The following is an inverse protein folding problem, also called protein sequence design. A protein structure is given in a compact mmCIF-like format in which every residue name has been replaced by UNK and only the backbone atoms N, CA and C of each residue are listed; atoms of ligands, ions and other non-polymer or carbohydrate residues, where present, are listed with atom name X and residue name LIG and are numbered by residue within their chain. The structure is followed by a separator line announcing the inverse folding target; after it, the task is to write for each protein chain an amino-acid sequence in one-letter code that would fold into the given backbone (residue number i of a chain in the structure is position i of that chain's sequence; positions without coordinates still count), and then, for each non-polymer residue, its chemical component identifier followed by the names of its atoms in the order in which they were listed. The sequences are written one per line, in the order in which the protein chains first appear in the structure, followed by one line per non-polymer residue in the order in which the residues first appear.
data_IF_272900436485
#
_entry.id   IF_272900436485
#
_cell.length_a   1.000
_cell.length_b   1.000
_cell.length_c   1.000
_cell.angle_alpha   90.00
_cell.angle_beta   90.00
_cell.angle_gamma   90.00
#
_symmetry.space_group_name_H-M   'P 1'
#
loop_
_entity.id
_entity.type
_entity.pdbx_description
1 polymer ?
#
# COMPACT_ATOMS: atom_id res chain seq x y z
N UNK A 1 -42.14 -6.99 38.89
CA UNK A 1 -41.63 -7.47 37.78
C UNK A 1 -41.45 -5.76 36.97
N UNK A 2 -40.00 -5.55 36.84
CA UNK A 2 -39.73 -3.50 36.44
C UNK A 2 -39.12 -4.05 35.11
N UNK A 3 -40.38 -3.68 34.66
CA UNK A 3 -40.35 -3.14 33.29
C UNK A 3 -39.14 -1.96 32.82
N UNK A 4 -37.92 -2.81 32.37
CA UNK A 4 -36.66 -2.24 31.85
C UNK A 4 -37.45 -1.55 30.57
N UNK A 5 -37.64 -0.39 30.43
CA UNK A 5 -37.55 0.61 29.06
C UNK A 5 -36.17 0.87 28.57
N UNK A 6 -36.26 -0.01 27.58
CA UNK A 6 -34.69 0.06 27.04
C UNK A 6 -35.45 1.41 25.94
N UNK A 7 -34.88 2.36 26.37
CA UNK A 7 -34.77 3.48 25.18
C UNK A 7 -34.13 2.58 23.85
N UNK A 8 -34.61 2.31 23.33
CA UNK A 8 -33.87 2.46 21.91
C UNK A 8 -34.25 3.22 21.51
N UNK A 9 -32.86 4.59 21.44
CA UNK A 9 -33.04 5.84 20.64
C UNK A 9 -33.35 5.29 19.26
N UNK A 10 -34.68 4.85 18.43
CA UNK A 10 -35.21 4.32 17.09
C UNK A 10 -35.02 5.70 16.79
N UNK A 11 -34.29 6.68 16.38
CA UNK A 11 -34.20 7.87 15.79
C UNK A 11 -35.49 7.91 14.39
N UNK A 12 -36.64 8.48 14.37
CA UNK A 12 -37.10 8.47 13.36
C UNK A 12 -36.95 8.92 11.85
N UNK A 13 -36.77 8.17 10.53
CA UNK A 13 -36.17 8.84 9.92
C UNK A 13 -37.07 9.82 9.18
N UNK A 14 -36.27 10.51 7.85
CA UNK A 14 -37.36 11.34 7.61
C UNK A 14 -38.37 10.64 6.71
N UNK A 15 -39.44 11.59 6.33
CA UNK A 15 -40.86 11.13 5.44
C UNK A 15 -40.60 10.48 4.23
N UNK A 16 -39.40 10.50 3.31
CA UNK A 16 -39.16 10.46 2.05
C UNK A 16 -38.19 9.34 2.32
N UNK A 17 -37.77 8.81 3.19
CA UNK A 17 -36.21 7.94 3.42
C UNK A 17 -36.55 7.02 4.50
N UNK A 18 -37.48 5.71 3.90
CA UNK A 18 -37.94 4.21 4.97
C UNK A 18 -36.47 3.82 5.71
N UNK A 19 -36.78 3.62 6.86
CA UNK A 19 -35.89 2.74 7.20
C UNK A 19 -35.64 1.42 6.55
N UNK A 20 -34.32 1.00 6.38
CA UNK A 20 -33.75 -0.15 5.81
C UNK A 20 -33.02 -1.06 7.40
N UNK A 21 -33.60 -2.56 7.06
CA UNK A 21 -32.71 -3.81 7.82
C UNK A 21 -31.54 -3.84 7.06
N UNK A 22 -30.50 -4.00 7.65
CA UNK A 22 -29.03 -4.05 6.81
C UNK A 22 -28.72 -5.52 7.41
N UNK A 23 -28.24 -6.53 6.64
CA UNK A 23 -27.25 -7.69 7.15
C UNK A 23 -26.24 -7.38 8.06
N UNK A 24 -25.36 -6.64 7.21
CA UNK A 24 -24.34 -5.95 7.79
C UNK A 24 -24.38 -4.34 8.47
N UNK A 25 -24.03 -4.38 9.75
CA UNK A 25 -23.69 -2.46 9.76
C UNK A 25 -22.96 -1.50 8.96
N UNK A 26 -23.89 -0.40 8.73
CA UNK A 26 -23.08 0.03 7.24
C UNK A 26 -21.69 0.59 7.99
N UNK A 27 -21.18 0.72 8.68
CA UNK A 27 -19.95 1.27 9.29
C UNK A 27 -19.22 0.27 9.98
N UNK A 28 -19.60 -0.97 9.88
CA UNK A 28 -18.46 -2.48 10.16
C UNK A 28 -17.43 -2.11 8.95
N UNK A 29 -16.87 -1.65 7.85
CA UNK A 29 -15.75 -1.97 6.89
C UNK A 29 -16.04 -0.49 6.70
N UNK A 30 -16.57 0.22 6.62
CA UNK A 30 -16.58 1.91 5.68
C UNK A 30 -15.19 2.63 6.66
N UNK A 31 -15.02 3.38 5.14
CA UNK A 31 -13.77 3.76 5.76
C UNK A 31 -13.65 5.54 5.18
N UNK A 32 -13.32 6.67 5.47
CA UNK A 32 -13.75 8.13 5.03
C UNK A 32 -11.76 8.34 4.37
N UNK A 33 -11.30 8.14 3.87
CA UNK A 33 -10.06 8.33 3.57
C UNK A 33 -9.64 10.29 3.66
N UNK A 34 -10.66 10.89 3.76
CA UNK A 34 -10.04 12.19 2.85
C UNK A 34 -10.10 12.38 4.86
N UNK A 35 -10.99 12.11 5.80
CA UNK A 35 -11.17 12.60 7.10
C UNK A 35 -11.28 10.66 7.67
N UNK A 36 -9.45 10.89 8.07
CA UNK A 36 -9.21 9.30 9.05
C UNK A 36 -9.65 9.31 10.54
N UNK A 37 -9.67 10.43 10.78
CA UNK A 37 -10.46 10.36 12.40
C UNK A 37 -11.39 10.85 12.17
N UNK A 38 -12.79 10.85 11.18
CA UNK A 38 -14.18 11.40 11.16
C UNK A 38 -14.41 9.68 12.03
N UNK A 39 -15.29 10.03 13.13
CA UNK A 39 -16.55 8.98 13.32
C UNK A 39 -17.38 8.48 12.96
N UNK A 40 -17.28 7.42 12.02
CA UNK A 40 -18.55 6.66 11.72
C UNK A 40 -20.28 6.57 12.60
N UNK A 41 -20.73 6.65 11.80
CA UNK A 41 -22.28 6.62 12.95
C UNK A 41 -22.82 5.75 11.47
N UNK A 42 -24.16 4.95 11.62
CA UNK A 42 -24.74 3.93 11.02
C UNK A 42 -26.21 5.00 10.93
N UNK A 43 -26.45 4.76 9.31
CA UNK A 43 -27.73 5.61 8.98
C UNK A 43 -28.46 4.56 7.93
N UNK A 44 -29.43 4.41 8.85
CA UNK A 44 -30.48 3.45 8.01
C UNK A 44 -31.91 3.85 7.37
N UNK A 45 -31.60 5.32 7.44
CA UNK A 45 -32.45 5.82 6.58
C UNK A 45 -32.51 5.73 5.17
N UNK A 46 -33.47 5.36 4.18
CA UNK A 46 -33.07 5.51 2.81
C UNK A 46 -31.99 4.66 2.35
N UNK A 47 -31.66 3.50 3.08
CA UNK A 47 -30.93 2.83 3.04
C UNK A 47 -29.45 2.35 3.64
N UNK A 48 -28.53 1.59 3.44
CA UNK A 48 -27.67 1.50 4.76
C UNK A 48 -26.36 1.78 4.05
N UNK A 49 -26.54 3.14 4.90
CA UNK A 49 -25.64 4.26 4.57
C UNK A 49 -24.46 4.67 5.97
N UNK A 50 -23.37 4.55 5.47
CA UNK A 50 -22.58 4.91 6.32
C UNK A 50 -22.18 6.68 6.28
N UNK A 51 -22.44 7.24 7.66
CA UNK A 51 -22.24 8.67 7.80
C UNK A 51 -21.13 9.10 8.62
N UNK A 52 -20.06 10.17 8.26
CA UNK A 52 -18.88 9.96 8.72
C UNK A 52 -18.90 11.37 9.94
N UNK A 53 -18.34 11.83 10.69
CA UNK A 53 -18.43 13.35 11.25
C UNK A 53 -17.04 13.29 12.20
N UNK A 54 -16.86 14.51 11.62
CA UNK A 54 -15.32 15.41 12.31
C UNK A 54 -16.07 16.26 13.72
N UNK A 55 -15.98 15.90 14.66
CA UNK A 55 -17.11 16.47 15.68
C UNK A 55 -18.31 16.69 15.66
N UNK A 56 -19.39 17.88 15.87
CA UNK A 56 -20.27 17.49 15.25
C UNK A 56 -20.67 17.96 13.45
N UNK A 57 -20.08 17.52 12.85
CA UNK A 57 -20.02 18.24 11.63
C UNK A 57 -19.76 17.00 10.24
N UNK A 58 -21.22 16.70 9.67
CA UNK A 58 -21.04 15.79 8.60
C UNK A 58 -20.12 15.97 7.63
N UNK A 59 -19.20 14.83 7.43
CA UNK A 59 -18.10 15.17 6.01
C UNK A 59 -18.49 14.63 4.70
N UNK A 60 -18.21 15.05 3.93
CA UNK A 60 -18.28 14.58 2.79
C UNK A 60 -16.98 13.44 2.43
N UNK A 61 -16.69 12.34 2.66
CA UNK A 61 -15.59 11.29 2.49
C UNK A 61 -14.95 11.40 0.42
N UNK A 62 -15.57 11.75 -0.78
CA UNK A 62 -15.29 12.43 -1.91
C UNK A 62 -14.56 13.72 -1.83
N UNK A 63 -14.78 14.70 -0.59
CA UNK A 63 -14.34 16.27 -0.65
C UNK A 63 -12.93 16.03 0.17
N UNK A 64 -12.08 17.28 0.10
CA UNK A 64 -11.44 17.31 0.76
C UNK A 64 -11.75 17.96 2.01
N UNK A 65 -11.06 18.03 2.93
CA UNK A 65 -11.13 18.83 4.32
C UNK A 65 -11.09 20.26 3.72
N UNK A 66 -11.29 21.26 4.76
CA UNK A 66 -11.25 22.84 4.69
C UNK A 66 -9.84 23.36 4.52
N UNK A 67 -9.25 22.57 5.82
CA UNK A 67 -8.25 22.85 5.89
C UNK A 67 -6.70 21.81 5.15
N UNK A 68 -7.29 21.33 4.07
CA UNK A 68 -6.65 20.44 2.82
C UNK A 68 -6.98 20.70 1.90
N UNK A 69 -7.27 21.75 1.16
CA UNK A 69 -7.93 21.96 -0.42
C UNK A 69 -7.28 21.09 -1.26
N UNK A 70 -7.96 20.19 -2.00
CA UNK A 70 -7.71 19.72 -3.44
C UNK A 70 -7.04 20.08 -4.35
N UNK A 71 -5.60 19.50 -4.11
CA UNK A 71 -4.50 20.20 -5.64
C UNK A 71 -4.73 19.27 -7.29
N UNK A 72 -4.65 20.06 -8.37
CA UNK A 72 -4.48 19.26 -9.62
C UNK A 72 -2.99 19.37 -9.82
N UNK A 73 -2.86 17.65 -10.08
CA UNK A 73 -1.05 17.55 -10.51
C UNK A 73 -0.94 17.46 -11.77
N UNK A 74 0.12 17.77 -11.82
CA UNK A 74 0.42 17.76 -13.47
C UNK A 74 0.64 15.91 -13.76
N UNK A 75 1.12 15.31 -12.58
CA UNK A 75 1.66 13.67 -12.71
C UNK A 75 0.88 13.18 -11.13
N UNK A 76 0.16 11.51 -11.91
CA UNK A 76 -0.57 11.40 -10.39
C UNK A 76 0.62 11.19 -9.55
N UNK A 77 0.11 11.23 -8.12
CA UNK A 77 1.30 10.86 -7.39
C UNK A 77 1.77 9.41 -6.89
N UNK A 78 0.76 8.49 -7.70
CA UNK A 78 1.21 6.61 -7.28
C UNK A 78 2.37 6.41 -8.95
N UNK A 79 2.34 7.62 -9.69
CA UNK A 79 2.67 7.12 -11.19
C UNK A 79 4.46 7.08 -10.51
N UNK A 80 4.95 7.50 -9.94
CA UNK A 80 6.32 7.04 -9.76
C UNK A 80 6.84 6.70 -8.03
N UNK A 81 5.54 7.39 -7.48
CA UNK A 81 6.09 7.03 -5.69
C UNK A 81 5.95 5.07 -5.45
N UNK A 82 6.88 5.08 -4.48
CA UNK A 82 7.26 3.83 -4.10
C UNK A 82 6.93 3.61 -2.22
N UNK A 83 7.14 2.27 -1.91
CA UNK A 83 7.28 2.40 -0.17
C UNK A 83 8.24 1.27 0.05
N UNK A 84 9.15 1.93 0.37
CA UNK A 84 10.54 0.79 0.37
C UNK A 84 10.52 -0.49 1.77
N UNK A 85 10.08 0.28 2.94
CA UNK A 85 8.95 -0.45 3.81
C UNK A 85 8.50 -1.36 3.56
N UNK A 86 7.52 -1.55 2.63
CA UNK A 86 5.96 -2.52 2.23
C UNK A 86 6.21 -2.19 0.86
N UNK A 87 6.96 -3.29 0.14
CA UNK A 87 7.41 -3.07 -1.54
C UNK A 87 6.12 -3.74 -2.35
N UNK A 88 4.84 -4.68 -1.82
CA UNK A 88 3.86 -4.91 -2.00
C UNK A 88 2.83 -3.98 -1.65
N UNK A 89 3.12 -2.78 -1.11
CA UNK A 89 1.83 -1.57 -0.23
C UNK A 89 1.00 -1.23 -1.75
N UNK A 90 0.00 -1.52 -1.70
CA UNK A 90 -1.24 -0.48 -2.85
C UNK A 90 -0.85 0.62 -2.84
N UNK A 91 -0.70 1.82 -3.53
CA UNK A 91 -0.52 2.93 -3.56
C UNK A 91 -2.00 3.90 -4.12
N UNK A 92 -2.59 4.77 -3.60
CA UNK A 92 -3.60 5.25 -3.55
C UNK A 92 -3.29 6.97 -3.54
N UNK A 93 -4.01 7.79 -5.06
CA UNK A 93 -3.51 8.87 -5.20
C UNK A 93 -4.69 9.51 -4.16
N UNK A 94 -3.47 10.47 -3.29
CA UNK A 94 -4.26 11.35 -2.55
C UNK A 94 -3.87 12.98 -3.01
N UNK A 95 -4.93 13.50 -3.41
CA UNK A 95 -5.49 14.85 -3.85
C UNK A 95 -5.22 16.20 -2.69
N UNK A 96 -5.71 15.98 -1.67
CA UNK A 96 -6.06 16.83 -0.55
C UNK A 96 -4.69 17.16 0.11
N UNK A 97 -4.85 18.87 0.00
CA UNK A 97 -3.31 19.15 0.78
C UNK A 97 -2.25 19.01 0.05
N UNK A 98 -2.14 18.71 -0.92
CA UNK A 98 -1.16 18.21 -1.71
C UNK A 98 -1.34 16.81 -2.90
N UNK A 99 0.30 16.80 -3.88
CA UNK A 99 0.34 15.57 -4.86
C UNK A 99 1.19 14.79 -3.99
N UNK A 100 -0.25 14.17 -2.79
CA UNK A 100 0.30 12.83 -1.69
C UNK A 100 0.08 11.58 -2.47
N UNK A 101 1.22 10.65 -1.81
CA UNK A 101 1.31 8.92 -2.41
C UNK A 101 0.32 8.49 -1.44
N UNK A 102 -0.51 7.99 -1.13
CA UNK A 102 -0.78 6.69 0.50
C UNK A 102 -0.79 5.45 0.14
N UNK A 103 -0.28 4.94 0.86
CA UNK A 103 0.27 3.44 0.70
C UNK A 103 -0.47 2.44 1.64
N UNK A 104 -0.89 1.61 1.27
CA UNK A 104 -2.07 0.88 2.19
C UNK A 104 -1.13 -0.86 1.67
N UNK A 105 -1.46 -1.43 2.93
CA UNK A 105 -1.44 -3.28 2.76
C UNK A 105 -2.67 -3.57 3.24
N UNK A 106 -3.33 -4.50 2.61
CA UNK A 106 -4.67 -4.80 2.84
C UNK A 106 -5.52 -3.51 3.09
N UNK A 107 -6.15 -2.92 4.00
CA UNK A 107 -6.78 -1.72 4.28
C UNK A 107 -6.31 -0.88 5.61
N UNK A 108 -5.05 -0.88 5.42
CA UNK A 108 -4.33 -0.26 6.79
C UNK A 108 -3.22 0.34 5.73
N UNK A 109 -3.56 1.71 5.90
CA UNK A 109 -2.83 2.84 6.23
C UNK A 109 -1.14 2.49 6.59
N UNK A 110 0.20 2.88 5.59
CA UNK A 110 1.24 2.33 5.96
C UNK A 110 2.14 3.46 5.94
N UNK A 111 3.68 3.78 7.25
CA UNK A 111 3.97 4.84 6.57
C UNK A 111 4.94 4.34 5.73
N UNK A 112 5.46 4.76 4.73
CA UNK A 112 6.75 4.48 4.01
C UNK A 112 8.14 4.90 4.15
N UNK A 113 7.99 6.10 5.44
CA UNK A 113 9.18 5.97 5.95
C UNK A 113 9.57 4.90 6.53
N UNK A 114 11.17 4.58 6.74
CA UNK A 114 11.61 3.49 7.02
C UNK A 114 11.86 4.00 8.65
N UNK A 115 10.96 3.53 9.62
CA UNK A 115 11.24 3.98 10.98
C UNK A 115 12.61 3.52 11.06
N UNK A 116 13.74 4.80 12.19
CA UNK A 116 14.83 4.55 12.40
C UNK A 116 14.86 3.37 13.16
N UNK A 117 13.45 2.26 14.21
CA UNK A 117 13.51 1.71 14.85
C UNK A 117 13.64 -0.18 14.32
N UNK A 118 13.30 0.54 12.47
CA UNK A 118 13.13 -1.21 12.14
C UNK A 118 14.38 -1.23 11.06
N UNK A 119 15.51 -0.04 10.99
CA UNK A 119 16.59 -0.45 11.06
C UNK A 119 17.29 -1.90 11.50
N UNK A 120 17.49 -2.73 10.92
CA UNK A 120 18.00 -3.91 11.20
C UNK A 120 19.26 -3.84 11.60
N UNK A 121 19.70 -4.20 12.66
CA UNK A 121 21.51 -4.58 12.86
C UNK A 121 21.79 -5.81 12.29
N UNK A 122 22.13 -5.76 11.13
CA UNK A 122 22.19 -7.26 10.79
C UNK A 122 23.71 -7.62 11.27
N UNK A 123 24.13 -8.80 11.71
CA UNK A 123 25.43 -9.09 11.91
C UNK A 123 26.33 -9.28 10.77
N UNK A 124 26.15 -8.78 9.82
CA UNK A 124 26.78 -9.22 8.31
C UNK A 124 26.11 -8.52 7.36
N UNK A 125 26.35 -7.54 6.92
CA UNK A 125 25.65 -6.14 5.60
C UNK A 125 24.98 -7.81 4.52
N UNK A 126 23.68 -7.51 4.02
CA UNK A 126 23.07 -8.40 3.48
C UNK A 126 23.62 -8.75 1.80
N UNK A 127 24.12 -7.41 1.49
CA UNK A 127 25.10 -7.51 0.17
C UNK A 127 26.50 -8.73 0.23
N UNK A 128 26.82 -8.45 1.79
CA UNK A 128 27.71 -9.64 1.74
C UNK A 128 27.89 -10.93 2.01
N UNK A 129 26.76 -11.18 2.27
CA UNK A 129 26.18 -12.60 2.08
C UNK A 129 25.58 -12.74 0.91
N UNK A 130 25.07 -12.10 0.41
CA UNK A 130 24.30 -12.10 -1.36
C UNK A 130 24.38 -11.10 -1.97
N UNK A 131 26.00 -11.30 -2.47
CA UNK A 131 26.20 -10.28 -3.45
C UNK A 131 25.67 -10.67 -5.30
N UNK A 132 25.28 -11.34 -5.36
CA UNK A 132 24.79 -11.91 -6.85
C UNK A 132 23.30 -12.30 -6.86
N UNK A 133 22.90 -11.46 -8.36
CA UNK A 133 21.73 -12.30 -8.90
C UNK A 133 22.36 -13.09 -9.83
N UNK A 134 21.52 -14.33 -9.65
CA UNK A 134 21.70 -15.60 -11.01
C UNK A 134 20.52 -14.83 -11.83
N UNK A 135 19.62 -14.55 -12.36
CA UNK A 135 18.76 -13.88 -13.33
C UNK A 135 19.77 -12.73 -13.64
N UNK A 136 20.07 -11.62 -13.10
CA UNK A 136 20.84 -10.93 -13.42
C UNK A 136 22.05 -10.49 -12.91
N UNK A 137 23.06 -10.88 -13.56
CA UNK A 137 24.32 -10.87 -13.14
C UNK A 137 25.32 -9.42 -13.22
N UNK A 138 24.71 -8.71 -13.55
CA UNK A 138 25.04 -7.71 -14.21
C UNK A 138 24.51 -6.41 -12.90
N UNK A 139 23.53 -6.93 -12.06
CA UNK A 139 22.86 -5.84 -10.90
C UNK A 139 23.62 -5.81 -9.97
N UNK A 140 23.40 -4.40 -9.56
CA UNK A 140 24.32 -4.03 -8.43
C UNK A 140 23.50 -4.32 -7.07
N UNK A 141 24.43 -5.25 -6.07
CA UNK A 141 23.16 -4.85 -4.43
C UNK A 141 23.29 -3.65 -3.94
N UNK A 142 22.60 -3.61 -3.11
CA UNK A 142 22.02 -2.71 -2.52
C UNK A 142 21.75 -3.02 -0.74
N UNK A 143 22.24 -3.01 0.03
CA UNK A 143 21.54 -2.97 1.45
C UNK A 143 20.79 -2.45 1.70
N UNK A 144 19.43 -3.36 1.89
CA UNK A 144 18.11 -2.65 2.59
C UNK A 144 18.00 -3.50 3.60
N UNK A 145 18.05 -2.68 4.77
CA UNK A 145 17.91 -2.59 5.88
C UNK A 145 16.35 -2.58 6.55
N UNK A 146 15.64 -2.14 6.06
CA UNK A 146 14.61 -1.54 6.31
C UNK A 146 13.41 -2.74 6.39
N UNK A 147 12.80 -3.12 8.40
CA UNK A 147 12.08 -4.13 8.34
C UNK A 147 12.88 -5.27 7.98
N UNK A 148 14.04 -5.56 8.32
CA UNK A 148 14.85 -6.67 8.04
C UNK A 148 16.57 -6.51 7.57
N UNK A 149 17.06 -7.76 7.36
CA UNK A 149 18.43 -7.91 6.57
C UNK A 149 18.44 -8.52 5.03
N UNK A 150 18.07 -7.24 4.03
CA UNK A 150 17.64 -7.86 2.53
C UNK A 150 18.49 -7.54 2.00
N UNK A 151 19.15 -7.67 1.12
CA UNK A 151 19.61 -7.77 -0.13
C UNK A 151 19.11 -7.20 -1.81
N UNK A 152 18.87 -6.01 -2.26
CA UNK A 152 18.12 -5.37 -3.27
C UNK A 152 18.96 -5.29 -4.04
N UNK A 153 18.87 -5.58 -5.72
CA UNK A 153 19.35 -5.84 -6.86
C UNK A 153 18.92 -4.56 -7.79
N UNK A 154 19.56 -4.15 -8.20
CA UNK A 154 19.33 -2.77 -9.52
C UNK A 154 20.06 -3.28 -10.53
N UNK A 155 19.30 -3.36 -12.03
CA UNK A 155 19.80 -2.90 -13.33
C UNK A 155 19.57 -2.15 -13.62
N UNK A 156 20.69 -0.94 -14.14
CA UNK A 156 20.57 0.05 -14.49
C UNK A 156 19.24 1.27 -13.91
N UNK A 157 19.60 0.80 -12.88
CA UNK A 157 19.10 1.82 -11.76
C UNK A 157 17.44 1.70 -11.07
N UNK A 158 17.16 0.13 -11.84
CA UNK A 158 15.70 -0.24 -11.58
C UNK A 158 15.91 -1.66 -10.83
N UNK A 159 14.87 -2.04 -9.35
CA UNK A 159 14.99 -3.15 -9.12
C UNK A 159 14.53 -4.34 -9.53
N UNK A 160 15.13 -5.71 -9.50
CA UNK A 160 14.98 -6.48 -10.43
C UNK A 160 14.69 -7.56 -9.12
N UNK A 161 14.43 -8.98 -9.87
CA UNK A 161 13.53 -10.07 -9.18
C UNK A 161 14.68 -11.26 -9.57
N UNK A 162 15.29 -11.14 -8.99
CA UNK A 162 16.26 -12.66 -8.56
C UNK A 162 15.86 -13.84 -8.95
N UNK A 163 14.62 -13.94 -8.44
CA UNK A 163 14.00 -15.36 -8.49
C UNK A 163 13.00 -15.58 -10.29
N UNK A 164 13.08 -14.28 -10.76
CA UNK A 164 12.81 -14.71 -11.75
C UNK A 164 13.50 -15.01 -13.09
N UNK A 165 13.73 -16.08 -13.37
CA UNK A 165 14.49 -16.52 -14.03
C UNK A 165 14.07 -15.88 -15.58
N UNK A 166 14.71 -14.81 -16.00
CA UNK A 166 14.13 -14.48 -17.35
C UNK A 166 15.15 -15.69 -18.67
N UNK A 167 14.11 -15.80 -19.22
CA UNK A 167 14.83 -17.13 -20.43
C UNK A 167 15.85 -16.28 -21.10
N UNK A 168 16.85 -17.48 -21.37
CA UNK A 168 18.03 -16.78 -21.64
C UNK A 168 17.93 -16.13 -22.97
N UNK A 169 18.64 -14.81 -23.37
CA UNK A 169 17.83 -13.93 -24.09
C UNK A 169 18.95 -14.83 -25.46
N UNK A 170 18.18 -15.03 -26.28
CA UNK A 170 18.82 -16.11 -27.58
C UNK A 170 19.86 -15.56 -28.48
N UNK A 171 19.89 -14.14 -28.31
CA UNK A 171 21.03 -13.16 -28.69
C UNK A 171 22.24 -13.24 -28.51
N UNK A 172 22.55 -14.12 -27.32
CA UNK A 172 23.95 -14.43 -26.67
C UNK A 172 24.73 -15.97 -26.51
N UNK A 173 24.51 -16.50 -27.19
CA UNK A 173 25.86 -17.37 -27.79
C UNK A 173 26.77 -17.15 -28.72
N UNK A 174 27.90 -16.60 -27.83
CA UNK A 174 28.85 -15.75 -28.68
C UNK A 174 29.55 -17.55 -28.93
N UNK A 175 29.59 -17.99 -29.80
CA UNK A 175 30.48 -19.68 -30.59
C UNK A 175 31.94 -19.45 -30.09
N UNK A 176 32.25 -18.58 -29.16
CA UNK A 176 33.68 -18.36 -28.41
C UNK A 176 33.88 -19.34 -27.50
N UNK A 177 32.85 -19.53 -26.65
CA UNK A 177 33.07 -20.38 -25.64
C UNK A 177 32.77 -22.14 -25.31
N UNK A 178 32.57 -22.74 -26.69
CA UNK A 178 32.21 -23.84 -27.10
C UNK A 178 33.69 -24.80 -27.76
N UNK A 179 34.52 -24.47 -27.98
CA UNK A 179 35.77 -24.47 -28.45
C UNK A 179 36.72 -25.34 -27.06
N UNK A 180 36.66 -24.88 -25.80
CA UNK A 180 37.48 -25.57 -24.83
C UNK A 180 37.21 -26.64 -24.10
N UNK A 181 36.31 -27.25 -24.06
CA UNK A 181 35.55 -28.43 -23.54
C UNK A 181 35.74 -29.84 -24.11
N UNK A 182 36.38 -29.89 -24.99
CA UNK A 182 36.30 -31.48 -26.14
C UNK A 182 37.45 -31.73 -26.35
N UNK A 183 38.89 -30.97 -26.25
CA UNK A 183 40.40 -31.52 -27.00
C UNK A 183 40.68 -31.97 -25.61
N UNK A 184 40.92 -33.12 -24.85
CA UNK A 184 41.82 -33.57 -23.92
C UNK A 184 41.30 -35.02 -23.69
N UNK A 185 41.14 -36.14 -24.33
CA UNK A 185 41.31 -37.37 -23.34
C UNK A 185 40.99 -38.47 -24.55
N UNK A 186 42.70 -38.93 -24.75
CA UNK A 186 42.97 -39.93 -25.48
C UNK A 186 44.37 -39.76 -25.88
#
# INVERSE_FOLDING_TARGET
MVLLIIYFCIGNCPPDKPRHYCLIPPCLNAKCPAYPDAKCVDNYCGGCNADFYVGDTKVNCGQCPPYKPRHYCLIPPCNNAKCPAYPDAKCVDNYCGGCNADFYVGDTKVKCACPPLTIHQCKVPPCDLFSNCPAYPKAKCVNNYCGGCFADFYLNGRKVDCKKLTPPNPCRFSIAEFILETGNSS
#
